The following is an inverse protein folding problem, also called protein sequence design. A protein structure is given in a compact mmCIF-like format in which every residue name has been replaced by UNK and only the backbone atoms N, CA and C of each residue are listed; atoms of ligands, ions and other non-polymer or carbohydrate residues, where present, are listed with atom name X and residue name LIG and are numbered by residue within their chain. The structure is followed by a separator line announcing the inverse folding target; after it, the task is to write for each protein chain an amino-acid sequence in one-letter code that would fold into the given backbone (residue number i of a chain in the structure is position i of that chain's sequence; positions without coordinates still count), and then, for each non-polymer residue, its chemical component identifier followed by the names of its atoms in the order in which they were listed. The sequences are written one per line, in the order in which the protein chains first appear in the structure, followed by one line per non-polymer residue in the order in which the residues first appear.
data_IF_648439857854
#
_entry.id   IF_648439857854
#
_cell.length_a   1.000
_cell.length_b   1.000
_cell.length_c   1.000
_cell.angle_alpha   90.00
_cell.angle_beta   90.00
_cell.angle_gamma   90.00
#
_symmetry.space_group_name_H-M   'P 1'
#
loop_
_entity.id
_entity.type
_entity.pdbx_description
1 polymer ?
#
# COMPACT_ATOMS: atom_id res chain seq x y z
N UNK A 1 3.20 49.12 48.44
CA UNK A 1 2.96 47.67 48.30
C UNK A 1 2.86 47.35 46.94
N UNK A 2 3.92 47.14 46.48
CA UNK A 2 3.80 46.36 44.91
C UNK A 2 3.12 45.12 44.84
N UNK A 3 1.62 44.79 44.02
CA UNK A 3 1.13 43.55 43.79
C UNK A 3 1.61 43.72 41.80
N UNK A 4 2.31 42.69 41.77
CA UNK A 4 3.17 42.31 40.30
C UNK A 4 1.97 41.09 40.11
N UNK A 5 1.10 40.91 39.39
CA UNK A 5 0.36 40.25 38.88
C UNK A 5 0.98 39.26 37.72
N UNK A 6 1.71 37.98 38.00
CA UNK A 6 2.82 37.17 37.33
C UNK A 6 1.17 36.97 36.40
N UNK A 7 2.39 36.19 34.81
CA UNK A 7 1.41 35.81 34.01
C UNK A 7 0.67 34.19 34.52
N UNK A 8 -0.03 34.42 34.29
CA UNK A 8 -1.24 33.02 34.19
C UNK A 8 -0.35 32.64 33.36
N UNK A 9 -0.61 31.31 33.52
CA UNK A 9 -0.31 30.58 33.03
C UNK A 9 -1.45 29.31 32.14
N UNK A 10 -1.67 29.36 31.11
CA UNK A 10 -2.81 28.68 30.35
C UNK A 10 -2.58 27.18 30.52
N UNK A 11 -3.71 26.73 30.43
CA UNK A 11 -3.84 24.73 30.50
C UNK A 11 -3.76 24.59 29.34
N UNK A 12 -2.42 24.23 28.93
CA UNK A 12 -2.25 23.59 27.05
C UNK A 12 -3.21 22.42 27.26
N UNK A 13 -4.33 22.03 26.14
CA UNK A 13 -5.41 21.45 26.27
C UNK A 13 -4.46 19.70 25.75
N UNK A 14 -4.49 19.17 27.15
CA UNK A 14 -4.02 17.84 26.80
C UNK A 14 -4.22 16.42 26.17
N UNK A 15 -5.64 16.66 25.23
CA UNK A 15 -5.77 15.83 24.64
C UNK A 15 -5.34 16.19 22.94
N UNK A 16 -5.17 17.49 22.42
CA UNK A 16 -4.72 17.69 21.34
C UNK A 16 -2.91 17.27 21.12
N UNK A 17 -2.65 17.59 21.94
CA UNK A 17 -0.83 17.48 22.39
C UNK A 17 -0.87 15.32 22.70
N UNK A 18 -1.96 14.59 22.89
CA UNK A 18 -1.42 13.24 22.84
C UNK A 18 -2.07 13.08 21.25
N UNK A 19 -3.13 13.24 20.96
CA UNK A 19 -3.76 12.99 19.73
C UNK A 19 -1.95 13.45 18.58
N UNK A 20 -1.77 14.56 18.63
CA UNK A 20 -0.16 14.62 18.17
C UNK A 20 1.29 13.94 18.52
N UNK A 21 1.25 13.20 19.20
CA UNK A 21 1.96 12.40 20.15
C UNK A 21 1.92 10.94 19.10
N UNK A 22 0.85 10.86 19.22
CA UNK A 22 -0.42 9.67 18.02
C UNK A 22 0.17 9.62 17.22
N UNK A 23 0.32 10.52 16.24
CA UNK A 23 0.49 10.99 14.76
C UNK A 23 1.95 10.44 14.21
N UNK A 24 2.58 11.50 15.35
CA UNK A 24 4.50 11.43 15.23
C UNK A 24 4.65 10.09 14.97
N UNK A 25 3.90 9.35 16.53
CA UNK A 25 4.31 7.59 16.35
C UNK A 25 4.28 6.74 15.01
N UNK A 26 3.11 7.11 14.54
CA UNK A 26 2.31 6.74 13.32
C UNK A 26 3.70 6.54 12.11
N UNK A 27 4.14 8.01 12.23
CA UNK A 27 4.38 8.45 10.71
C UNK A 27 6.20 7.42 11.22
N UNK A 28 6.77 7.58 11.94
CA UNK A 28 8.06 6.86 13.11
C UNK A 28 8.02 5.45 12.69
N UNK A 29 6.56 4.92 12.84
CA UNK A 29 6.30 3.12 12.31
C UNK A 29 6.00 3.39 11.05
N UNK A 30 5.81 4.31 10.38
CA UNK A 30 5.26 3.53 8.63
C UNK A 30 7.01 4.50 8.16
N UNK A 31 7.75 5.32 8.48
CA UNK A 31 8.96 5.37 8.32
C UNK A 31 9.74 4.50 8.44
N UNK A 32 9.65 3.18 9.66
CA UNK A 32 10.44 2.22 9.71
C UNK A 32 10.54 1.09 9.26
N UNK A 33 8.64 0.92 8.80
CA UNK A 33 8.71 -0.33 8.48
C UNK A 33 8.90 0.07 6.38
N UNK A 34 8.62 0.96 5.84
CA UNK A 34 9.41 1.31 4.74
C UNK A 34 10.51 1.27 4.17
N UNK A 35 11.99 1.88 5.60
CA UNK A 35 12.85 1.54 4.47
C UNK A 35 13.66 0.05 5.34
N UNK A 36 13.22 -0.72 6.36
CA UNK A 36 13.19 -1.91 6.56
C UNK A 36 12.77 -3.29 5.54
N UNK A 37 11.90 -3.02 4.60
CA UNK A 37 11.07 -3.32 3.27
C UNK A 37 12.20 -3.30 2.48
N UNK A 38 12.71 -1.91 2.08
CA UNK A 38 14.17 -1.55 0.99
C UNK A 38 15.26 -2.25 1.40
N UNK A 39 15.73 -2.48 2.74
CA UNK A 39 16.73 -3.29 2.71
C UNK A 39 16.36 -4.53 3.09
N UNK A 40 15.22 -4.80 2.92
CA UNK A 40 15.02 -6.45 3.30
C UNK A 40 15.31 -7.06 2.46
N UNK A 41 15.37 -8.22 2.64
CA UNK A 41 15.59 -9.46 1.48
C UNK A 41 14.97 -9.40 0.19
N UNK A 42 13.49 -10.08 0.32
CA UNK A 42 12.73 -9.65 -0.60
C UNK A 42 13.28 -8.67 -1.67
N UNK A 43 13.16 -7.18 -0.79
CA UNK A 43 13.30 -5.97 -2.00
C UNK A 43 15.00 -6.26 -2.64
N UNK A 44 15.86 -5.87 -1.69
CA UNK A 44 17.02 -6.11 -2.02
C UNK A 44 17.81 -7.17 -3.43
N UNK A 45 17.22 -7.97 -3.18
CA UNK A 45 17.27 -9.17 -4.52
C UNK A 45 16.94 -8.72 -5.67
N UNK A 46 15.63 -7.79 -5.70
CA UNK A 46 14.98 -7.60 -7.17
C UNK A 46 15.63 -6.11 -7.26
N UNK A 47 15.14 -5.13 -6.10
CA UNK A 47 16.02 -3.73 -6.35
C UNK A 47 17.78 -3.72 -6.90
N UNK A 48 17.88 -3.44 -8.34
CA UNK A 48 19.31 -3.04 -8.94
C UNK A 48 19.95 -1.78 -8.63
N UNK A 49 18.80 -1.08 -7.86
CA UNK A 49 19.40 0.45 -7.87
C UNK A 49 20.20 0.45 -6.58
N UNK A 50 19.36 -0.44 -5.29
CA UNK A 50 19.86 -0.01 -3.93
C UNK A 50 21.12 -1.26 -4.01
N UNK A 51 20.85 -2.08 -4.54
CA UNK A 51 21.76 -3.48 -4.83
C UNK A 51 23.42 -2.44 -5.15
N UNK A 52 23.23 -1.88 -6.38
CA UNK A 52 23.98 -0.89 -6.97
C UNK A 52 24.93 -0.19 -5.58
N UNK A 53 24.49 0.75 -4.94
CA UNK A 53 24.66 1.80 -4.25
C UNK A 53 25.82 0.84 -2.87
N UNK A 54 25.00 0.54 -2.52
CA UNK A 54 24.94 -0.99 -1.14
C UNK A 54 26.60 -1.88 -1.62
N UNK A 55 26.77 -1.74 -3.77
CA UNK A 55 28.52 -2.54 -3.73
C UNK A 55 29.08 -1.31 -3.82
N UNK A 56 28.64 -0.52 -4.75
CA UNK A 56 29.57 0.75 -4.94
C UNK A 56 30.07 1.33 -3.58
N UNK A 57 29.95 1.44 -2.34
CA UNK A 57 29.85 1.71 -1.65
C UNK A 57 30.73 0.79 -0.78
N UNK A 58 32.11 0.84 -0.56
CA UNK A 58 32.78 -0.18 0.13
C UNK A 58 32.49 -0.18 1.62
N UNK A 59 32.23 -0.11 2.37
CA UNK A 59 31.11 0.36 3.71
C UNK A 59 30.47 0.09 3.91
N UNK A 60 28.96 -0.20 2.78
CA UNK A 60 27.61 -0.44 2.76
C UNK A 60 26.53 0.33 3.17
N UNK A 61 27.19 1.76 3.29
CA UNK A 61 26.62 2.87 3.86
C UNK A 61 25.70 3.82 2.82
N UNK A 62 24.28 3.61 2.83
CA UNK A 62 23.44 4.74 1.69
C UNK A 62 23.49 6.09 2.64
N UNK A 63 23.12 7.00 1.75
CA UNK A 63 23.00 8.25 2.21
C UNK A 63 21.49 8.58 2.31
N UNK A 64 20.76 8.84 3.34
CA UNK A 64 19.68 9.20 3.93
C UNK A 64 18.73 10.55 3.13
N UNK A 65 19.63 11.12 1.86
CA UNK A 65 19.58 12.16 0.77
C UNK A 65 18.80 10.92 -0.13
N UNK A 66 19.58 9.85 -0.28
CA UNK A 66 19.22 9.27 -1.53
C UNK A 66 17.83 8.31 -0.96
N UNK A 67 17.25 8.19 -0.03
CA UNK A 67 15.95 7.80 0.43
C UNK A 67 15.12 8.64 0.39
N UNK A 68 15.26 10.17 0.98
CA UNK A 68 14.33 11.13 0.58
C UNK A 68 14.00 11.42 -0.64
N UNK A 69 14.69 11.10 -1.45
CA UNK A 69 14.87 11.48 -2.92
C UNK A 69 13.35 10.15 -3.56
N UNK A 70 13.12 9.13 -3.13
CA UNK A 70 12.27 8.33 -3.24
C UNK A 70 10.75 8.72 -2.79
N UNK A 71 10.17 8.19 -4.01
CA UNK A 71 8.57 8.73 -3.92
C UNK A 71 7.08 8.29 -2.88
N UNK A 72 7.86 7.05 -1.94
CA UNK A 72 7.31 7.03 -0.91
C UNK A 72 7.72 7.03 0.09
N UNK A 73 9.13 7.62 0.05
CA UNK A 73 9.95 8.17 1.28
C UNK A 73 9.00 9.92 1.54
N UNK A 74 8.98 10.39 0.06
CA UNK A 74 8.67 11.60 0.51
C UNK A 74 7.22 12.35 0.66
N UNK A 75 6.08 11.06 0.45
CA UNK A 75 5.31 11.33 1.28
C UNK A 75 4.78 11.09 2.50
N UNK A 76 5.96 10.42 3.53
CA UNK A 76 5.90 10.42 4.76
C UNK A 76 6.61 11.65 5.67
N UNK A 77 7.84 11.79 5.03
CA UNK A 77 8.57 12.87 5.58
C UNK A 77 9.53 12.85 4.37
N UNK A 78 10.61 14.37 4.73
CA UNK A 78 11.23 15.04 3.97
C UNK A 78 12.64 14.97 5.31
N UNK A 79 12.23 15.12 6.39
CA UNK A 79 13.54 15.00 7.28
C UNK A 79 14.29 13.45 7.83
N UNK A 80 16.03 14.30 7.43
CA UNK A 80 16.43 13.14 7.71
C UNK A 80 16.74 12.54 9.40
N UNK A 81 16.50 13.95 10.27
CA UNK A 81 16.73 13.41 11.67
C UNK A 81 15.70 12.83 12.32
N UNK A 82 14.02 12.58 11.65
CA UNK A 82 12.98 11.97 11.73
C UNK A 82 13.22 10.71 11.21
N UNK A 83 14.18 10.44 10.28
CA UNK A 83 14.33 9.26 9.66
C UNK A 83 15.05 8.32 10.49
N UNK A 84 16.58 9.32 10.74
CA UNK A 84 17.32 8.53 11.84
C UNK A 84 16.75 8.19 13.05
N UNK A 85 15.84 8.83 13.91
CA UNK A 85 15.11 8.84 14.46
C UNK A 85 14.34 7.44 15.24
N UNK A 86 13.61 7.46 13.91
CA UNK A 86 13.11 6.09 13.50
C UNK A 86 13.76 4.28 13.57
N UNK A 87 14.84 4.85 12.73
CA UNK A 87 15.66 3.59 12.83
C UNK A 87 16.56 3.28 13.36
N UNK A 88 16.52 4.42 14.41
CA UNK A 88 17.70 4.32 15.66
C UNK A 88 17.09 2.90 16.60
N UNK A 89 15.98 2.21 16.17
CA UNK A 89 15.48 0.73 16.86
C UNK A 89 14.92 -0.40 15.94
N UNK A 90 15.46 -0.16 14.46
CA UNK A 90 15.43 -1.00 13.57
C UNK A 90 15.97 -2.62 14.04
N UNK A 91 15.79 -3.93 13.42
CA UNK A 91 16.43 -5.44 13.36
C UNK A 91 16.82 -5.28 12.03
N UNK A 92 16.30 -4.92 11.07
CA UNK A 92 16.96 -5.00 9.72
C UNK A 92 18.44 -3.85 9.00
N UNK A 93 18.32 -2.60 9.91
CA UNK A 93 19.29 -1.40 9.50
C UNK A 93 19.98 -0.83 10.72
N UNK A 94 20.86 -0.20 10.76
CA UNK A 94 21.60 0.74 11.71
C UNK A 94 22.13 1.78 11.17
N UNK A 95 22.28 2.77 11.37
CA UNK A 95 22.22 4.04 11.13
C UNK A 95 24.10 4.23 11.57
N UNK A 96 24.38 5.64 11.10
CA UNK A 96 25.74 5.69 11.13
C UNK A 96 25.89 6.75 12.39
N UNK A 97 26.79 7.05 13.37
CA UNK A 97 26.70 8.23 14.39
C UNK A 97 26.35 9.43 14.16
N UNK A 98 26.81 9.95 13.17
CA UNK A 98 26.34 11.20 12.65
C UNK A 98 24.84 11.53 12.14
N UNK A 99 24.38 10.05 11.97
CA UNK A 99 22.40 10.38 11.76
C UNK A 99 22.57 10.52 10.13
N UNK A 100 23.66 10.38 9.23
CA UNK A 100 23.05 10.97 7.69
C UNK A 100 23.03 9.53 7.17
N UNK A 101 23.84 8.41 7.41
CA UNK A 101 23.35 7.15 6.39
C UNK A 101 23.09 6.19 6.98
N UNK A 102 22.61 5.18 6.26
CA UNK A 102 22.09 3.84 6.90
C UNK A 102 22.99 2.66 5.94
N UNK A 103 22.86 1.59 6.75
CA UNK A 103 23.05 0.26 6.19
C UNK A 103 22.56 -0.92 6.73
N UNK A 104 22.65 -2.11 6.17
CA UNK A 104 22.09 -3.07 6.33
C UNK A 104 23.36 -3.67 7.68
N UNK A 105 21.95 -3.93 8.75
CA UNK A 105 23.28 -4.81 10.23
C UNK A 105 23.91 -6.06 9.21
N UNK A 106 22.67 -6.64 8.79
CA UNK A 106 22.87 -8.58 8.24
C UNK A 106 23.36 -8.35 6.59
N UNK A 107 24.71 -9.32 6.04
CA UNK A 107 24.55 -9.21 4.98
C UNK A 107 23.71 -9.94 4.10
N UNK A 108 23.54 -9.37 2.67
CA UNK A 108 22.66 -10.01 1.93
C UNK A 108 23.20 -11.96 1.29
N UNK A 109 21.90 -12.30 1.65
CA UNK A 109 22.08 -14.06 1.59
C UNK A 109 21.87 -14.33 0.19
N UNK A 110 21.82 -15.91 -0.40
CA UNK A 110 21.39 -15.90 -1.01
C UNK A 110 20.13 -15.89 -1.77
N UNK A 111 19.86 -15.79 -3.02
CA UNK A 111 18.18 -15.56 -2.81
C UNK A 111 17.82 -16.93 -2.71
N UNK A 112 16.54 -16.45 -1.96
CA UNK A 112 15.53 -18.10 -1.30
C UNK A 112 15.17 -18.73 -3.00
N UNK A 113 15.09 -19.94 -2.89
CA UNK A 113 14.58 -20.67 -4.35
C UNK A 113 13.55 -20.60 -4.37
N UNK A 114 12.75 -20.27 -3.47
CA UNK A 114 10.86 -20.57 -3.33
C UNK A 114 10.31 -19.51 -3.45
N UNK A 115 11.03 -18.71 -4.23
CA UNK A 115 10.53 -17.10 -4.11
C UNK A 115 8.68 -17.30 -5.43
N UNK A 116 9.27 -18.36 -6.23
CA UNK A 116 8.54 -18.07 -7.59
C UNK A 116 7.00 -18.89 -6.83
N UNK A 117 7.09 -20.54 -6.23
CA UNK A 117 5.98 -20.75 -5.36
C UNK A 117 4.67 -19.84 -3.99
N UNK A 118 5.95 -18.84 -3.80
CA UNK A 118 5.16 -17.84 -2.95
C UNK A 118 4.42 -16.57 -3.33
N UNK A 119 4.72 -16.65 -4.92
CA UNK A 119 4.53 -15.35 -5.95
C UNK A 119 3.16 -15.61 -6.76
N UNK A 120 2.16 -14.92 -6.46
CA UNK A 120 0.83 -15.11 -7.02
C UNK A 120 0.93 -13.94 -8.47
N UNK A 121 0.46 -14.35 -9.57
CA UNK A 121 0.08 -13.51 -10.40
C UNK A 121 -1.08 -13.29 -10.50
N UNK A 122 -1.00 -11.97 -11.00
CA UNK A 122 -2.85 -11.10 -10.52
C UNK A 122 -3.34 -10.46 -11.84
N UNK A 123 -3.82 -10.81 -12.65
CA UNK A 123 -4.25 -10.54 -13.99
C UNK A 123 -5.93 -9.82 -13.19
N UNK A 124 -5.77 -8.73 -14.89
CA UNK A 124 -7.49 -7.86 -15.35
C UNK A 124 -7.44 -7.01 -13.76
N UNK A 125 -6.17 -6.35 -13.73
CA UNK A 125 -5.97 -4.85 -12.80
C UNK A 125 -6.41 -3.58 -13.46
N UNK A 126 -7.59 -2.90 -12.77
CA UNK A 126 -7.80 -1.54 -13.12
C UNK A 126 -6.69 -0.73 -13.54
N UNK A 127 -6.83 0.18 -14.60
CA UNK A 127 -5.84 1.02 -14.94
C UNK A 127 -5.39 1.82 -13.80
N UNK A 128 -6.17 2.20 -13.04
CA UNK A 128 -5.79 3.05 -11.64
C UNK A 128 -5.32 2.38 -10.44
N UNK A 129 -5.30 1.30 -10.68
CA UNK A 129 -4.31 -0.02 -9.36
C UNK A 129 -2.84 1.14 -9.34
N UNK A 130 -3.39 0.96 -7.66
CA UNK A 130 -1.84 1.29 -6.63
C UNK A 130 -1.51 -0.18 -5.58
N UNK A 131 -0.71 0.16 -5.36
CA UNK A 131 0.13 -0.86 -4.78
C UNK A 131 -1.15 -1.13 -3.01
N UNK A 132 -1.29 0.73 -2.82
CA UNK A 132 -1.99 -0.18 -1.42
C UNK A 132 -3.42 -0.29 -1.86
N UNK A 133 -4.47 -0.44 -3.17
CA UNK A 133 -4.97 -0.90 -3.06
C UNK A 133 -4.72 -2.54 -2.88
N UNK A 134 -3.89 -3.07 -4.02
CA UNK A 134 -3.11 -4.59 -4.19
C UNK A 134 -3.06 -5.01 -2.53
N UNK A 135 -2.23 -4.46 -1.67
CA UNK A 135 -1.97 -5.21 -0.42
C UNK A 135 -3.27 -4.92 0.94
N UNK A 136 -4.15 -3.98 0.85
CA UNK A 136 -5.82 -3.78 0.79
C UNK A 136 -6.43 -5.31 0.64
N UNK A 137 -6.33 -5.68 -0.57
CA UNK A 137 -6.90 -6.95 -1.23
C UNK A 137 -6.26 -7.69 -0.39
N UNK A 138 -4.85 -8.51 -0.76
CA UNK A 138 -4.65 -10.05 -0.66
C UNK A 138 -4.16 -9.35 0.93
N UNK A 139 -3.76 -8.64 1.83
CA UNK A 139 -3.78 -8.43 3.51
C UNK A 139 -4.82 -9.49 4.13
N UNK A 140 -6.05 -10.09 3.27
CA UNK A 140 -6.95 -10.61 3.64
C UNK A 140 -6.88 -11.96 3.76
N UNK A 141 -5.52 -12.72 2.89
CA UNK A 141 -5.17 -14.04 2.16
C UNK A 141 -3.72 -14.19 3.42
N UNK A 142 -3.02 -13.35 3.38
CA UNK A 142 -1.70 -13.30 4.22
C UNK A 142 -1.17 -11.91 4.11
N UNK A 143 0.28 -12.22 4.54
CA UNK A 143 1.07 -11.01 4.62
C UNK A 143 1.95 -10.92 3.41
N UNK A 144 1.94 -9.58 2.67
CA UNK A 144 2.62 -9.21 1.25
C UNK A 144 4.01 -8.97 1.88
N UNK A 145 4.89 -9.40 0.95
CA UNK A 145 6.24 -8.93 1.51
C UNK A 145 6.17 -8.11 0.16
N UNK A 146 6.18 -8.88 -1.19
CA UNK A 146 6.75 -7.50 -1.77
C UNK A 146 5.49 -7.42 -3.10
N UNK A 147 5.37 -6.53 -4.35
CA UNK A 147 4.42 -6.40 -4.70
C UNK A 147 5.03 -5.64 -6.14
N UNK A 148 4.84 -5.69 -7.31
CA UNK A 148 5.50 -5.63 -8.12
C UNK A 148 4.45 -5.32 -9.20
N UNK A 149 4.04 -4.20 -10.20
CA UNK A 149 3.24 -3.59 -10.64
C UNK A 149 4.04 -3.34 -12.37
N UNK A 150 4.32 -4.25 -12.92
CA UNK A 150 4.81 -3.39 -14.13
C UNK A 150 3.81 -2.59 -14.74
N UNK A 151 4.82 -1.49 -15.71
CA UNK A 151 4.51 -0.12 -16.43
C UNK A 151 4.59 -0.34 -17.74
N UNK A 152 4.14 0.32 -18.70
CA UNK A 152 4.81 0.05 -19.81
C UNK A 152 5.67 1.47 -19.73
N UNK A 153 6.98 1.41 -20.18
CA UNK A 153 8.19 2.61 -19.93
C UNK A 153 7.25 3.85 -21.14
N UNK A 154 7.02 3.52 -22.33
CA UNK A 154 6.51 4.49 -23.13
C UNK A 154 5.82 5.55 -22.63
N UNK A 155 4.27 5.08 -22.05
CA UNK A 155 3.12 5.27 -21.68
C UNK A 155 3.17 5.80 -20.07
N UNK A 156 3.71 4.51 -19.09
CA UNK A 156 3.40 5.04 -18.03
C UNK A 156 2.18 3.72 -17.18
N UNK A 157 1.95 3.71 -18.04
CA UNK A 157 0.28 3.00 -17.35
C UNK A 157 0.62 1.51 -17.48
N UNK A 158 -0.11 0.74 -16.47
CA UNK A 158 0.06 -0.39 -15.62
C UNK A 158 -0.49 -1.18 -16.83
N UNK A 159 0.11 -2.43 -17.22
CA UNK A 159 0.31 -3.44 -17.78
C UNK A 159 -1.10 -4.29 -17.48
N UNK A 160 -2.02 -3.96 -16.66
CA UNK A 160 -3.18 -4.64 -16.17
C UNK A 160 -2.53 -5.63 -15.76
N UNK A 161 -1.47 -6.07 -14.98
CA UNK A 161 -1.08 -7.39 -13.91
C UNK A 161 0.18 -6.58 -12.83
N UNK A 162 -0.05 -7.51 -11.90
CA UNK A 162 1.05 -7.71 -10.53
C UNK A 162 1.11 -8.88 -10.38
N UNK A 163 2.47 -8.72 -9.75
CA UNK A 163 2.86 -9.70 -9.05
C UNK A 163 2.66 -9.73 -7.25
N UNK A 164 2.41 -10.31 -6.80
CA UNK A 164 2.51 -10.52 -5.43
C UNK A 164 2.72 -11.42 -4.51
N UNK A 165 3.85 -10.92 -4.07
CA UNK A 165 4.85 -12.35 -2.85
C UNK A 165 4.26 -12.43 -1.55
N UNK A 166 3.73 -13.32 -1.15
CA UNK A 166 3.42 -13.51 0.45
C UNK A 166 4.81 -14.00 0.93
N UNK A 167 4.61 -14.19 1.96
CA UNK A 167 5.95 -14.71 3.93
C UNK A 167 5.62 -16.30 3.08
N UNK A 168 4.90 -17.19 2.97
CA UNK A 168 4.53 -18.16 2.94
C UNK A 168 3.33 -18.70 1.88
N UNK A 169 3.86 -19.86 1.53
CA UNK A 169 3.60 -20.43 0.34
C UNK A 169 2.28 -21.14 0.42
N UNK A 170 1.77 -21.54 1.55
CA UNK A 170 0.45 -21.80 2.25
C UNK A 170 -0.54 -20.50 1.95
N UNK A 171 -0.16 -18.68 2.03
CA UNK A 171 -0.70 -17.69 1.74
C UNK A 171 -0.94 -17.62 0.30
N UNK A 172 -0.08 -17.99 -0.88
CA UNK A 172 -0.08 -17.63 -2.20
C UNK A 172 -1.36 -18.41 -2.36
N UNK A 173 -1.19 -19.86 -1.96
CA UNK A 173 -2.22 -20.70 -2.16
C UNK A 173 -3.83 -20.88 -1.75
N UNK A 174 -4.04 -19.66 -0.61
CA UNK A 174 -5.40 -19.51 -0.09
C UNK A 174 -5.46 -18.14 -0.94
N UNK A 175 -4.88 -17.39 -1.53
CA UNK A 175 -4.89 -16.42 -2.52
C UNK A 175 -5.88 -16.71 -3.30
N UNK A 176 -5.25 -17.46 -4.11
CA UNK A 176 -5.65 -18.29 -5.42
C UNK A 176 -7.04 -19.09 -5.39
N UNK A 177 -7.26 -19.43 -4.31
CA UNK A 177 -8.60 -20.39 -3.62
C UNK A 177 -9.48 -19.21 -3.34
N UNK A 178 -9.21 -18.38 -2.66
CA UNK A 178 -10.28 -17.35 -2.39
C UNK A 178 -10.89 -16.42 -3.33
N UNK A 179 -9.95 -16.40 -4.28
CA UNK A 179 -10.62 -14.77 -5.04
C UNK A 179 -10.57 -15.66 -6.33
N UNK A 180 -9.96 -16.97 -6.91
CA UNK A 180 -10.50 -17.39 -8.12
C UNK A 180 -11.96 -18.03 -7.78
N UNK A 181 -12.52 -18.60 -6.55
CA UNK A 181 -13.59 -19.68 -6.04
C UNK A 181 -14.29 -18.83 -5.15
N UNK A 182 -15.13 -17.52 -5.18
CA UNK A 182 -15.80 -16.84 -4.22
C UNK A 182 -16.63 -17.40 -3.48
N UNK A 183 -16.63 -18.43 -2.24
CA UNK A 183 -17.48 -19.16 -1.62
C UNK A 183 -19.11 -18.94 -2.15
N UNK A 184 -19.37 -19.96 -2.72
CA UNK A 184 -20.94 -19.94 -3.03
C UNK A 184 -21.77 -19.89 -2.50
N UNK A 185 -21.80 -19.46 -0.82
CA UNK A 185 -22.19 -19.23 0.48
C UNK A 185 -22.97 -18.15 0.36
N UNK A 186 -23.17 -17.02 -0.47
CA UNK A 186 -24.21 -16.30 -0.55
C UNK A 186 -25.47 -16.83 -0.45
N UNK A 187 -25.95 -16.49 0.67
CA UNK A 187 -27.58 -17.08 1.05
C UNK A 187 -28.14 -16.21 -0.86
N UNK A 188 -28.39 -16.31 -1.63
CA UNK A 188 -29.23 -15.82 -2.14
C UNK A 188 -30.93 -16.11 -1.85
N UNK A 189 -30.80 -15.09 -1.25
CA UNK A 189 -32.43 -14.32 -0.13
C UNK A 189 -32.99 -14.74 -1.34
N UNK A 190 -33.98 -15.29 -1.57
CA UNK A 190 -34.88 -14.56 -3.14
C UNK A 190 -35.62 -13.32 -3.14
N UNK A 191 -35.01 -12.43 -3.32
CA UNK A 191 -35.86 -11.33 -2.58
C UNK A 191 -37.01 -11.49 -2.99
N UNK A 192 -37.86 -11.02 -2.19
CA UNK A 192 -39.00 -10.59 -2.24
C UNK A 192 -39.92 -9.19 -2.78
N UNK A 193 -39.96 -9.23 -4.52
CA UNK A 193 -40.48 -8.75 -5.42
C UNK A 193 -41.38 -7.76 -4.37
N UNK A 194 -41.69 -6.70 -4.61
CA UNK A 194 -43.01 -5.69 -3.68
C UNK A 194 -43.97 -6.07 -5.12
N UNK A 195 -44.94 -6.84 -5.13
CA UNK A 195 -46.11 -6.80 -5.45
C UNK A 195 -46.69 -5.62 -6.01
N UNK A 196 -46.49 -5.64 -7.38
CA UNK A 196 -46.83 -3.92 -7.97
C UNK A 196 -48.16 -4.46 -8.41
N UNK A 197 -49.28 -3.82 -7.72
CA UNK A 197 -50.60 -3.38 -8.40
C UNK A 197 -50.52 -2.60 -9.14
N UNK A 198 -51.32 -2.89 -10.59
CA UNK A 198 -52.02 -2.41 -11.46
C UNK A 198 -51.99 -2.80 -12.74
N UNK A 199 -52.92 -3.38 -13.49
CA UNK A 199 -53.11 -3.31 -14.39
C UNK A 199 -53.38 -1.96 -15.39
N UNK A 200 -53.08 -1.44 -15.99
CA UNK A 200 -52.95 -0.49 -17.02
C UNK A 200 -52.28 -0.51 -18.41
N UNK A 201 -52.45 -1.15 -19.71
CA UNK A 201 -51.81 -0.30 -20.79
C UNK A 201 -51.34 1.29 -20.62
N UNK A 202 -50.06 1.07 -21.25
CA UNK A 202 -49.37 2.73 -22.18
C UNK A 202 -49.77 2.66 -23.51
N UNK A 203 -50.31 3.90 -23.42
CA UNK A 203 -49.84 3.99 -25.52
C UNK A 203 -48.76 4.91 -25.85
N UNK A 204 -47.95 4.51 -26.55
CA UNK A 204 -46.65 4.93 -27.32
C UNK A 204 -46.79 6.20 -28.27
N UNK A 205 -46.24 7.62 -28.11
CA UNK A 205 -45.97 7.66 -29.35
C UNK A 205 -44.56 8.30 -29.53
N UNK A 206 -44.28 8.66 -30.74
CA UNK A 206 -43.15 8.70 -31.37
C UNK A 206 -42.13 10.34 -31.46
N UNK A 207 -41.00 10.02 -31.77
CA UNK A 207 -40.22 11.24 -32.44
C UNK A 207 -39.37 12.30 -31.85
N UNK A 208 -38.69 11.97 -31.96
CA UNK A 208 -36.96 13.19 -32.41
C UNK A 208 -36.25 14.27 -31.17
N UNK A 209 -35.33 14.30 -31.17
CA UNK A 209 -34.36 15.05 -30.09
C UNK A 209 -33.89 16.71 -29.95
N UNK A 210 -33.00 17.10 -29.75
CA UNK A 210 -32.00 16.67 -28.60
C UNK A 210 -31.87 17.79 -27.26
N UNK A 211 -30.54 17.36 -26.89
CA UNK A 211 -30.02 18.34 -25.61
C UNK A 211 -30.33 18.61 -24.72
N UNK A 212 -29.66 18.03 -23.24
CA UNK A 212 -29.71 18.75 -21.68
C UNK A 212 -28.72 17.26 -21.10
N UNK A 213 -27.53 17.52 -20.47
CA UNK A 213 -27.15 17.21 -19.52
C UNK A 213 -27.65 17.80 -17.86
N UNK A 214 -27.97 16.83 -17.56
CA UNK A 214 -26.94 16.40 -16.26
C UNK A 214 -27.01 15.48 -15.48
N UNK A 215 -25.52 14.67 -15.11
CA UNK A 215 -25.16 14.02 -13.89
C UNK A 215 -26.15 13.30 -13.42
N UNK A 216 -25.61 11.86 -13.11
CA UNK A 216 -26.08 11.05 -12.25
C UNK A 216 -24.67 10.02 -11.46
N UNK A 217 -24.11 10.68 -10.14
CA UNK A 217 -23.39 9.75 -9.40
C UNK A 217 -23.70 8.09 -9.53
N UNK A 218 -23.07 7.71 -10.84
CA UNK A 218 -22.94 6.16 -10.61
C UNK A 218 -22.21 5.32 -9.76
N UNK A 219 -22.72 5.14 -8.26
CA UNK A 219 -21.94 3.89 -7.56
C UNK A 219 -21.59 3.10 -8.09
N UNK A 220 -20.50 2.98 -8.40
CA UNK A 220 -20.15 1.49 -8.86
C UNK A 220 -19.85 1.30 -7.25
N UNK A 221 -20.22 0.24 -7.33
CA UNK A 221 -19.87 -0.69 -6.14
C UNK A 221 -19.19 -1.98 -7.11
N UNK A 222 -17.70 -1.75 -6.78
CA UNK A 222 -16.80 -2.79 -7.56
C UNK A 222 -17.15 -3.92 -7.06
N UNK A 223 -17.92 -4.65 -8.34
CA UNK A 223 -17.87 -6.24 -7.85
C UNK A 223 -16.69 -6.58 -7.53
N UNK A 224 -15.71 -7.28 -6.57
CA UNK A 224 -14.55 -8.22 -6.16
C UNK A 224 -14.25 -9.21 -6.59
N UNK A 225 -14.92 -9.67 -8.34
CA UNK A 225 -15.16 -10.95 -8.90
C UNK A 225 -14.43 -10.67 -10.15
N UNK A 226 -13.35 -9.97 -10.24
CA UNK A 226 -12.95 -10.20 -11.75
C UNK A 226 -10.80 -10.33 -11.86
N UNK A 227 -10.50 -10.82 -11.03
CA UNK A 227 -9.02 -10.67 -10.77
C UNK A 227 -8.39 -12.37 -10.74
N UNK A 228 -7.73 -12.92 -12.13
CA UNK A 228 -7.51 -14.03 -12.12
C UNK A 228 -5.88 -14.28 -11.50
N UNK A 229 -6.41 -15.32 -10.81
CA UNK A 229 -4.89 -15.53 -10.10
C UNK A 229 -4.51 -17.30 -10.65
N UNK A 230 -3.02 -16.95 -11.14
CA UNK A 230 -2.02 -18.03 -11.17
C UNK A 230 -0.92 -18.34 -10.69
N UNK A 231 -0.79 -19.30 -10.43
CA UNK A 231 0.58 -19.86 -10.18
C UNK A 231 1.99 -19.40 -11.27
N UNK A 232 2.71 -19.23 -10.75
CA UNK A 232 4.51 -18.67 -11.60
C UNK A 232 4.84 -20.01 -12.09
#
# INVERSE_FOLDING_TARGET
CSAEAGPTCLPKNRDTEKKKRSRVKQVLSDVKKQVEFWFGDANLHKDRFLKKLIDESGDGYVDLSVLTSFNRMQKLTTDTKLIARALKNSSVVEVNLEGNKVRRQLPIGDPPNDVDSRTVYVELLPKDVTHSWIERVFTKCGNVVYVSIPRYKSTGDAKGFAFVEFEKEEQAQKAIEMLNNPPEDAPRKPGIFPKTKSGKPIPLPADNPPTGTPNSHEQKKSCMCLTTLKEI
#
